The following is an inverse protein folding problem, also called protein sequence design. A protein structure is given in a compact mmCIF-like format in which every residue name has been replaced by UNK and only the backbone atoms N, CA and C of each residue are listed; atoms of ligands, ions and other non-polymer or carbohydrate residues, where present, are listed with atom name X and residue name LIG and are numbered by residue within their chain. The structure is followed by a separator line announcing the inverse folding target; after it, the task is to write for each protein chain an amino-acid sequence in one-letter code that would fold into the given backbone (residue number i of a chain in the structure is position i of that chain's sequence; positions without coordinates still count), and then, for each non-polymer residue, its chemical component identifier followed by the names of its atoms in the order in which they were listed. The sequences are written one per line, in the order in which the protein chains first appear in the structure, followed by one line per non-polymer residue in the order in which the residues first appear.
data_IF_048684437109
#
_entry.id   IF_048684437109
#
_cell.length_a   1.000
_cell.length_b   1.000
_cell.length_c   1.000
_cell.angle_alpha   90.00
_cell.angle_beta   90.00
_cell.angle_gamma   90.00
#
_symmetry.space_group_name_H-M   'P 1'
#
loop_
_entity.id
_entity.type
_entity.pdbx_description
1 polymer ?
#
# COMPACT_ATOMS: atom_id res chain seq x y z
N UNK A 1 18.52 23.44 5.14
CA UNK A 1 17.18 22.82 5.34
C UNK A 1 16.90 22.69 4.33
N UNK A 2 16.14 21.37 3.78
CA UNK A 2 15.79 21.12 2.60
C UNK A 2 14.48 21.17 2.01
N UNK A 3 14.38 22.11 1.53
CA UNK A 3 13.12 22.68 1.03
C UNK A 3 11.98 21.64 0.86
N UNK A 4 12.30 20.72 -0.13
CA UNK A 4 11.17 19.75 -1.10
C UNK A 4 10.75 19.22 0.29
N UNK A 5 11.48 19.06 1.19
CA UNK A 5 10.90 17.87 2.61
C UNK A 5 9.99 18.80 2.99
N UNK A 6 10.20 19.68 3.67
CA UNK A 6 8.85 20.14 4.03
C UNK A 6 8.05 20.73 3.48
N UNK A 7 8.32 20.96 2.14
CA UNK A 7 6.84 20.74 1.94
C UNK A 7 6.05 19.59 1.58
N UNK A 8 6.96 18.95 1.17
CA UNK A 8 5.99 17.31 0.77
C UNK A 8 5.62 17.07 2.69
N UNK A 9 6.25 17.34 3.67
CA UNK A 9 5.42 16.71 4.91
C UNK A 9 4.67 17.89 4.92
N UNK A 10 4.31 19.02 5.06
CA UNK A 10 3.28 19.87 4.85
C UNK A 10 1.76 19.39 4.07
N UNK A 11 1.76 19.03 2.54
CA UNK A 11 1.11 18.67 1.95
C UNK A 11 0.65 17.44 2.44
N UNK A 12 1.10 16.21 3.08
CA UNK A 12 0.62 15.47 3.45
C UNK A 12 0.61 15.29 5.07
N UNK A 13 0.41 16.14 5.74
CA UNK A 13 -0.20 16.31 6.93
C UNK A 13 -1.41 16.83 6.65
N UNK A 14 -1.18 17.95 5.46
CA UNK A 14 -2.86 18.45 5.79
C UNK A 14 -3.61 17.80 4.72
N UNK A 15 -3.56 16.88 4.32
CA UNK A 15 -4.20 16.09 3.17
C UNK A 15 -5.07 14.82 4.42
N UNK A 16 -6.01 15.15 3.85
CA UNK A 16 -7.41 14.30 4.74
C UNK A 16 -7.52 13.18 3.86
N UNK A 17 -7.22 11.92 4.48
CA UNK A 17 -6.81 10.81 3.13
C UNK A 17 -8.19 10.43 2.59
N UNK A 18 -9.30 10.57 3.99
CA UNK A 18 -10.37 9.99 3.52
C UNK A 18 -11.23 10.76 2.25
N UNK A 19 -11.26 12.39 2.12
CA UNK A 19 -11.60 13.25 1.30
C UNK A 19 -11.11 13.03 0.08
N UNK A 20 -10.13 13.03 0.04
CA UNK A 20 -9.35 13.18 -1.34
C UNK A 20 -8.80 11.19 -2.03
N UNK A 21 -9.36 10.32 -0.99
CA UNK A 21 -9.68 9.02 -1.70
C UNK A 21 -10.46 8.21 -1.48
N UNK A 22 -11.63 8.08 -2.03
CA UNK A 22 -13.13 7.52 -2.19
C UNK A 22 -12.84 6.01 -1.62
N UNK A 23 -12.37 5.54 -0.81
CA UNK A 23 -12.30 3.91 -0.20
C UNK A 23 -13.64 3.22 -0.23
N UNK A 24 -13.98 2.57 -0.96
CA UNK A 24 -15.59 1.46 -0.99
C UNK A 24 -14.81 0.31 -0.87
N UNK A 25 -15.10 -0.42 -0.37
CA UNK A 25 -15.14 -1.86 -0.16
C UNK A 25 -15.54 -2.74 -1.04
N UNK A 26 -14.82 -3.73 -1.78
CA UNK A 26 -15.19 -4.86 -3.24
C UNK A 26 -15.74 -5.68 -2.46
N UNK A 27 -17.25 -5.73 -2.98
CA UNK A 27 -17.92 -6.82 -2.07
C UNK A 27 -17.58 -8.40 -2.44
N UNK A 28 -16.89 -8.59 -3.43
CA UNK A 28 -16.49 -9.81 -3.83
C UNK A 28 -14.99 -10.50 -2.83
N UNK A 29 -13.99 -9.96 -2.72
CA UNK A 29 -12.96 -9.94 -1.79
C UNK A 29 -12.75 -9.44 -0.71
N UNK A 30 -13.92 -7.97 -0.38
CA UNK A 30 -13.72 -7.32 0.86
C UNK A 30 -12.65 -6.37 0.94
N UNK A 31 -11.47 -6.38 -0.22
CA UNK A 31 -10.62 -5.33 -0.14
C UNK A 31 -11.13 -4.04 -0.28
N UNK A 32 -10.36 -2.97 -0.13
CA UNK A 32 -10.78 -1.47 -0.31
C UNK A 32 -10.03 -1.53 -1.75
N UNK A 33 -11.31 -0.62 -2.88
CA UNK A 33 -11.40 -0.54 -3.91
C UNK A 33 -10.83 1.07 -4.23
N UNK A 34 -10.25 1.09 -5.07
CA UNK A 34 -10.13 2.76 -5.35
C UNK A 34 -10.29 2.77 -6.80
N UNK A 35 -10.74 3.99 -7.55
CA UNK A 35 -11.61 3.80 -8.53
C UNK A 35 -10.47 4.05 -9.75
N UNK A 36 -9.21 4.47 -9.39
CA UNK A 36 -7.91 5.11 -10.14
C UNK A 36 -6.84 4.51 -9.69
N UNK A 37 -5.61 3.70 -10.58
CA UNK A 37 -4.26 3.25 -9.86
C UNK A 37 -3.52 4.12 -9.27
N UNK A 38 -4.03 5.51 -9.74
CA UNK A 38 -2.99 6.65 -9.34
C UNK A 38 -3.47 6.79 -7.76
N UNK A 39 -4.56 6.62 -7.53
CA UNK A 39 -5.35 6.75 -6.10
C UNK A 39 -4.72 5.91 -5.12
N UNK A 40 -5.14 4.64 -5.92
CA UNK A 40 -4.11 3.62 -5.12
C UNK A 40 -2.21 3.17 -4.57
N UNK A 41 -1.88 3.90 -5.50
CA UNK A 41 -0.59 4.20 -5.72
C UNK A 41 -0.34 5.52 -4.44
N UNK A 42 -1.14 6.65 -4.87
CA UNK A 42 -0.65 7.95 -3.62
C UNK A 42 -0.96 7.33 -2.68
N UNK A 43 -1.87 6.50 -2.36
CA UNK A 43 -2.69 5.72 -0.75
C UNK A 43 -1.39 5.34 -0.46
N UNK A 44 -0.26 3.98 -1.17
CA UNK A 44 0.90 3.56 -0.57
C UNK A 44 1.59 4.10 -0.20
N UNK A 45 1.71 5.48 -0.99
CA UNK A 45 3.04 6.69 -0.83
C UNK A 45 2.87 7.37 -0.07
N UNK A 46 1.11 7.78 0.74
CA UNK A 46 0.77 8.18 1.59
C UNK A 46 0.80 7.14 3.41
N UNK A 47 0.74 5.60 2.89
CA UNK A 47 1.25 4.67 4.26
C UNK A 47 2.57 5.17 4.17
N UNK A 48 3.59 4.65 3.73
CA UNK A 48 4.55 4.75 3.53
C UNK A 48 5.44 5.73 4.45
N UNK A 49 4.47 7.47 4.10
CA UNK A 49 5.14 8.25 4.90
C UNK A 49 4.57 8.41 6.06
N UNK A 50 3.19 8.12 6.46
CA UNK A 50 2.85 8.27 7.21
C UNK A 50 3.33 7.25 8.42
N UNK A 51 3.68 5.73 8.13
CA UNK A 51 4.94 5.05 9.05
C UNK A 51 6.21 5.44 9.46
N UNK A 52 6.83 6.33 8.52
CA UNK A 52 8.28 6.90 8.50
C UNK A 52 8.24 8.19 9.59
N UNK A 53 6.65 8.82 9.55
CA UNK A 53 6.49 10.04 10.78
C UNK A 53 6.26 9.74 11.95
N UNK A 54 5.52 8.39 12.05
CA UNK A 54 5.44 7.49 13.14
C UNK A 54 6.40 6.71 13.84
N UNK A 55 7.67 6.35 12.78
CA UNK A 55 8.57 5.73 13.88
C UNK A 55 9.34 7.06 14.20
N UNK A 56 9.21 8.28 13.51
CA UNK A 56 10.23 9.17 14.37
C UNK A 56 10.38 9.57 15.49
N UNK A 57 8.94 9.11 16.35
CA UNK A 57 8.41 9.27 17.45
C UNK A 57 9.24 8.52 18.41
N UNK A 58 10.11 9.44 19.51
CA UNK A 58 11.01 9.03 20.67
C UNK A 58 10.53 7.64 21.33
N UNK A 59 9.70 7.06 21.43
CA UNK A 59 9.57 6.04 22.29
C UNK A 59 9.20 4.84 21.57
N UNK A 60 9.52 5.19 20.09
CA UNK A 60 9.45 3.41 19.20
C UNK A 60 10.63 3.28 18.49
N UNK A 61 12.12 4.17 18.59
CA UNK A 61 13.32 4.09 18.26
C UNK A 61 13.86 2.69 18.52
N UNK A 62 13.59 2.80 20.30
CA UNK A 62 14.29 1.86 20.87
C UNK A 62 14.01 -0.13 20.38
N UNK A 63 12.76 -0.09 19.97
CA UNK A 63 12.52 -1.56 19.86
C UNK A 63 12.18 -2.43 18.70
N UNK A 64 12.74 -1.37 17.63
CA UNK A 64 13.02 -2.05 16.02
C UNK A 64 13.64 -2.20 15.91
N UNK A 65 15.10 -1.81 15.57
CA UNK A 65 16.33 -2.10 14.84
C UNK A 65 16.96 -3.16 15.03
N UNK A 66 16.83 -4.27 16.10
CA UNK A 66 17.88 -5.33 15.77
C UNK A 66 17.39 -6.66 15.37
N UNK A 67 15.70 -6.75 14.85
CA UNK A 67 15.67 -7.94 14.10
C UNK A 67 14.89 -7.78 12.32
N UNK A 68 15.18 -6.43 12.26
CA UNK A 68 14.71 -5.66 10.66
C UNK A 68 13.10 -5.95 10.79
N UNK A 69 12.39 -6.10 11.89
CA UNK A 69 10.76 -6.12 11.66
C UNK A 69 9.90 -4.68 11.59
N UNK A 70 11.13 -4.12 11.69
CA UNK A 70 10.25 -2.21 11.40
C UNK A 70 10.40 -1.29 10.25
N UNK A 71 10.33 -2.28 8.61
CA UNK A 71 10.42 -2.01 7.73
C UNK A 71 8.60 -2.09 7.48
N UNK A 72 8.01 -1.12 6.39
CA UNK A 72 6.74 -1.49 5.56
C UNK A 72 6.79 -2.11 5.00
N UNK A 73 5.83 -3.43 4.81
CA UNK A 73 6.04 -4.84 4.17
C UNK A 73 5.47 -4.13 2.79
N UNK A 74 6.58 -4.28 1.82
CA UNK A 74 6.29 -3.68 0.05
C UNK A 74 4.38 -3.71 -0.20
N UNK A 75 3.71 -3.15 -1.13
CA UNK A 75 2.62 -3.25 -1.04
C UNK A 75 2.46 -2.65 -2.81
N UNK A 76 1.72 -3.66 -3.54
CA UNK A 76 1.51 -3.29 -4.96
C UNK A 76 0.08 -3.04 -5.38
N UNK A 77 -0.30 -2.30 -6.24
CA UNK A 77 -1.56 -2.26 -6.80
C UNK A 77 -1.62 -3.05 -8.05
N UNK A 78 -3.05 -3.53 -8.28
CA UNK A 78 -3.51 -4.75 -8.85
C UNK A 78 -4.94 -4.52 -9.43
N UNK A 79 -5.13 -4.26 -10.52
CA UNK A 79 -6.50 -4.47 -11.23
C UNK A 79 -8.18 -5.54 -10.73
N UNK A 80 -8.71 -5.43 -10.03
CA UNK A 80 -9.72 -6.41 -9.60
C UNK A 80 -10.86 -6.26 -10.83
N UNK A 81 -11.06 -7.45 -11.17
CA UNK A 81 -12.23 -7.50 -12.60
C UNK A 81 -13.20 -8.10 -11.98
N UNK A 82 -13.76 -8.42 -10.68
CA UNK A 82 -14.97 -8.50 -10.18
C UNK A 82 -15.22 -6.88 -9.59
N UNK A 83 -14.57 -5.70 -9.16
CA UNK A 83 -15.38 -4.39 -9.36
C UNK A 83 -14.61 -3.49 -10.33
N UNK A 84 -14.28 -3.83 -11.15
CA UNK A 84 -13.17 -2.78 -12.11
C UNK A 84 -12.51 -1.67 -11.77
N UNK A 85 -12.21 -2.11 -9.88
CA UNK A 85 -11.15 -0.81 -9.62
C UNK A 85 -9.98 -1.67 -9.40
N UNK A 86 -9.02 -0.99 -8.33
CA UNK A 86 -8.00 -1.34 -8.20
C UNK A 86 -7.55 -1.75 -6.66
N UNK A 87 -7.08 -2.25 -6.30
CA UNK A 87 -6.86 -2.72 -5.36
C UNK A 87 -5.10 -2.62 -4.42
N UNK A 88 -4.88 -2.55 -3.54
CA UNK A 88 -3.55 -3.16 -2.93
C UNK A 88 -3.20 -4.13 -1.94
N UNK A 89 -2.09 -5.27 -2.25
CA UNK A 89 -2.18 -6.17 -2.16
C UNK A 89 -0.69 -6.35 -1.65
N UNK A 90 0.05 -6.78 -0.62
CA UNK A 90 1.24 -7.42 -0.30
C UNK A 90 2.31 -8.38 -1.13
N UNK A 91 1.69 -9.15 -1.74
CA UNK A 91 2.38 -9.84 -2.66
C UNK A 91 2.36 -9.45 -4.01
N UNK A 92 3.66 -9.81 -4.28
CA UNK A 92 4.46 -8.93 -5.63
C UNK A 92 4.04 -9.92 -6.59
N UNK A 93 3.61 -8.92 -7.88
CA UNK A 93 2.87 -9.47 -9.51
C UNK A 93 3.49 -10.64 -10.23
N UNK A 94 4.49 -10.62 -9.70
CA UNK A 94 5.52 -11.93 -10.61
C UNK A 94 5.53 -13.40 -9.40
N UNK A 95 5.36 -13.05 -8.64
CA UNK A 95 5.01 -14.07 -7.48
C UNK A 95 3.50 -14.90 -7.35
N UNK A 96 2.64 -13.75 -7.85
CA UNK A 96 1.56 -13.82 -8.30
C UNK A 96 1.25 -14.85 -9.48
N UNK A 97 2.03 -14.29 -10.34
CA UNK A 97 2.28 -14.68 -11.94
C UNK A 97 2.45 -16.41 -11.42
N UNK A 98 3.57 -16.48 -11.19
CA UNK A 98 4.17 -17.93 -10.84
C UNK A 98 3.33 -18.52 -10.05
N UNK A 99 2.75 -18.52 -9.53
CA UNK A 99 1.75 -19.36 -8.27
C UNK A 99 0.65 -19.78 -8.99
N UNK A 100 -0.02 -18.79 -9.88
CA UNK A 100 -1.11 -18.86 -10.78
C UNK A 100 -0.92 -19.91 -11.86
N UNK A 101 0.74 -19.80 -12.56
CA UNK A 101 0.84 -20.76 -13.26
C UNK A 101 1.37 -22.47 -12.85
N UNK A 102 2.16 -22.53 -11.63
CA UNK A 102 1.75 -23.61 -11.04
C UNK A 102 0.72 -24.36 -10.56
N UNK A 103 -0.32 -23.34 -10.38
CA UNK A 103 -1.83 -23.78 -10.42
C UNK A 103 -2.17 -24.54 -11.38
N UNK A 104 -2.23 -24.15 -12.40
CA UNK A 104 -2.67 -24.35 -13.74
C UNK A 104 -1.81 -25.52 -14.25
N UNK A 105 -0.85 -25.49 -13.92
CA UNK A 105 0.22 -26.79 -14.22
C UNK A 105 -0.63 -27.81 -13.87
N UNK A 106 -0.79 -27.90 -12.48
CA UNK A 106 -1.61 -28.97 -10.94
C UNK A 106 -2.84 -29.63 -11.67
N UNK A 107 -3.59 -28.78 -11.88
CA UNK A 107 -4.97 -28.77 -12.61
C UNK A 107 -5.02 -29.11 -14.02
N UNK A 108 -4.28 -28.81 -14.75
CA UNK A 108 -4.52 -28.91 -15.82
C UNK A 108 -4.67 -30.37 -16.66
N UNK A 109 -5.30 -31.05 -16.09
CA UNK A 109 -6.07 -32.92 -15.96
C UNK A 109 -6.96 -32.63 -17.12
#
# INVERSE_FOLDING_TARGET
MNLGKEFIDEVLRTIEINTLVERRKCRATGKVRFNRRAEATFFIYWLKWNYEKWRQKKHRRKHQYSNGGGRPKQRYVYNCEFCGGYHITKEHPHDYKRKKEKYEQKYAE
#
